data_IF_518293473142
#
_entry.id   IF_518293473142
#
_cell.length_a   1.000
_cell.length_b   1.000
_cell.length_c   1.000
_cell.angle_alpha   90.00
_cell.angle_beta   90.00
_cell.angle_gamma   90.00
#
_symmetry.space_group_name_H-M   'P 1'
#
loop_
_entity.id
_entity.type
_entity.pdbx_description
1 polymer ?
#
# COMPACT_ATOMS: atom_id res chain seq x y z
N UNK A 1 20.69 40.38 -24.92
CA UNK A 1 20.75 41.62 -24.35
C UNK A 1 20.21 41.39 -22.92
N UNK A 2 21.77 41.71 -21.65
CA UNK A 2 21.47 41.35 -20.65
C UNK A 2 21.94 42.85 -19.94
N UNK A 3 20.63 43.05 -19.36
CA UNK A 3 20.89 44.10 -18.26
C UNK A 3 21.16 44.09 -16.94
N UNK A 4 22.37 43.67 -16.16
CA UNK A 4 22.27 43.73 -14.68
C UNK A 4 22.44 44.77 -14.44
N UNK A 5 21.64 45.65 -12.95
CA UNK A 5 21.96 46.59 -12.20
C UNK A 5 21.99 46.07 -11.05
N UNK A 6 22.87 46.76 -10.05
CA UNK A 6 23.17 46.11 -8.75
C UNK A 6 22.77 47.50 -8.02
N UNK A 7 22.68 47.09 -6.65
CA UNK A 7 22.84 47.72 -5.03
C UNK A 7 21.64 48.30 -4.59
N UNK A 8 22.17 47.84 -3.60
CA UNK A 8 22.03 48.54 -2.17
C UNK A 8 20.76 48.92 -0.99
N UNK A 9 20.10 49.01 -0.32
CA UNK A 9 20.05 49.50 1.48
C UNK A 9 18.89 50.52 1.30
N UNK A 10 18.15 50.65 1.57
CA UNK A 10 17.58 51.19 2.87
C UNK A 10 16.29 50.34 3.42
N UNK A 11 15.93 50.75 4.58
CA UNK A 11 15.52 50.52 5.78
C UNK A 11 13.62 51.04 5.56
N UNK A 12 12.41 50.61 5.45
CA UNK A 12 11.41 51.35 6.24
C UNK A 12 10.37 50.41 6.28
N UNK A 13 10.06 50.29 7.87
CA UNK A 13 9.00 49.52 8.10
C UNK A 13 7.29 50.21 7.71
N UNK A 14 6.47 49.86 6.82
CA UNK A 14 5.35 49.38 7.23
C UNK A 14 4.50 49.00 6.10
N UNK A 15 3.04 48.10 6.50
CA UNK A 15 2.26 48.15 6.03
C UNK A 15 0.77 48.37 6.59
N UNK A 16 0.30 49.41 5.81
CA UNK A 16 -1.16 49.54 5.96
C UNK A 16 -1.74 48.97 5.48
N UNK A 17 -3.28 48.48 5.94
CA UNK A 17 -4.83 48.31 5.73
C UNK A 17 -4.99 46.65 5.11
N UNK A 18 -6.28 45.78 5.41
CA UNK A 18 -7.10 45.92 5.24
C UNK A 18 -8.62 46.22 6.37
N UNK A 19 -9.28 46.30 5.26
CA UNK A 19 -11.04 47.16 6.09
C UNK A 19 -11.73 45.94 5.21
N UNK A 20 -12.66 45.48 6.08
CA UNK A 20 -14.30 44.89 5.46
C UNK A 20 -14.97 45.03 7.31
N UNK A 21 -15.76 45.97 7.03
CA UNK A 21 -17.51 46.07 6.23
C UNK A 21 -18.52 44.89 6.05
N UNK A 22 -19.31 44.10 6.64
CA UNK A 22 -20.60 44.83 6.86
C UNK A 22 -21.85 44.25 7.12
N UNK A 23 -22.72 44.31 8.16
CA UNK A 23 -23.74 44.30 7.44
C UNK A 23 -25.34 44.38 8.82
N UNK A 24 -25.97 45.26 9.09
CA UNK A 24 -27.17 45.04 9.43
C UNK A 24 -28.62 44.96 10.76
N UNK A 25 -29.06 45.12 10.97
CA UNK A 25 -30.71 44.97 11.31
C UNK A 25 -31.56 46.10 10.59
N UNK A 26 -32.91 45.04 10.05
CA UNK A 26 -33.97 45.44 9.33
C UNK A 26 -34.55 46.44 9.82
N UNK A 27 -35.07 47.65 9.43
CA UNK A 27 -36.22 48.54 8.75
C UNK A 27 -37.61 47.73 9.91
N UNK A 28 -38.26 48.98 10.36
CA UNK A 28 -39.88 49.28 10.17
C UNK A 28 -40.07 50.65 10.05
N UNK A 29 -40.33 51.33 8.87
CA UNK A 29 -41.09 52.44 8.41
C UNK A 29 -42.86 52.78 8.64
N UNK A 30 -42.90 53.77 9.28
CA UNK A 30 -44.35 54.24 9.34
C UNK A 30 -43.71 55.57 8.29
N UNK A 31 -45.32 56.13 7.29
CA UNK A 31 -44.98 56.75 6.48
C UNK A 31 -45.78 58.29 6.79
N UNK A 32 -44.51 59.28 6.58
CA UNK A 32 -45.94 60.60 6.90
C UNK A 32 -45.62 61.76 5.32
N UNK A 33 -46.64 61.90 4.97
CA UNK A 33 -46.82 62.59 3.51
C UNK A 33 -45.79 63.42 3.39
N UNK A 34 -45.94 63.88 2.22
CA UNK A 34 -45.34 65.13 1.37
C UNK A 34 -46.33 66.27 2.33
N UNK A 35 -45.40 68.21 2.07
CA UNK A 35 -45.54 69.03 1.35
C UNK A 35 -44.87 69.97 1.52
N UNK A 36 -44.08 70.74 0.39
CA UNK A 36 -42.96 71.59 -0.01
C UNK A 36 -43.75 72.80 0.59
N UNK A 37 -43.11 74.04 0.75
CA UNK A 37 -43.49 75.58 0.44
C UNK A 37 -43.52 76.55 1.37
N UNK A 38 -42.17 77.18 1.68
CA UNK A 38 -42.32 78.42 1.98
C UNK A 38 -43.08 79.30 0.72
N UNK A 39 -42.62 81.04 0.96
CA UNK A 39 -41.94 81.51 2.51
C UNK A 39 -43.20 82.98 3.26
N UNK A 40 -42.85 83.55 4.13
CA UNK A 40 -42.63 84.78 4.15
C UNK A 40 -42.46 85.16 5.89
N UNK A 41 -41.79 86.28 6.08
CA UNK A 41 -42.53 87.36 6.83
C UNK A 41 -42.16 87.73 8.67
N UNK A 42 -41.19 88.35 8.34
CA UNK A 42 -41.14 89.13 10.15
C UNK A 42 -41.50 89.10 11.30
N UNK A 43 -40.55 89.42 12.15
CA UNK A 43 -40.20 90.08 13.42
C UNK A 43 -41.16 90.16 14.79
N UNK A 44 -40.32 90.33 15.41
CA UNK A 44 -40.37 90.74 16.99
C UNK A 44 -40.95 89.76 18.14
N UNK A 45 -40.28 89.92 19.12
CA UNK A 45 -41.17 89.51 20.83
C UNK A 45 -40.34 88.74 21.38
N UNK A 46 -38.98 89.52 22.18
CA UNK A 46 -38.40 89.21 23.53
C UNK A 46 -39.33 88.48 24.47
N UNK A 47 -39.96 87.16 25.11
CA UNK A 47 -39.74 87.20 26.21
C UNK A 47 -39.24 85.72 26.42
N UNK A 48 -38.08 86.00 27.74
CA UNK A 48 -37.68 85.39 28.70
C UNK A 48 -38.52 84.78 30.17
N UNK A 49 -38.56 84.11 29.69
CA UNK A 49 -39.60 83.01 30.90
C UNK A 49 -38.80 81.31 31.11
N UNK A 50 -38.21 81.45 32.14
CA UNK A 50 -37.83 80.12 33.12
C UNK A 50 -36.92 79.36 32.79
N UNK A 51 -35.75 79.26 33.55
CA UNK A 51 -34.78 78.40 34.29
C UNK A 51 -36.25 77.32 35.11
N UNK A 52 -36.29 76.46 34.17
CA UNK A 52 -36.78 75.31 35.77
C UNK A 52 -36.52 74.28 35.09
N UNK A 53 -35.41 73.77 35.96
CA UNK A 53 -35.02 72.27 36.75
C UNK A 53 -35.45 71.23 35.17
N UNK A 54 -34.13 71.11 34.03
CA UNK A 54 -33.97 69.93 33.15
C UNK A 54 -33.87 69.21 33.97
N UNK A 55 -34.33 68.60 34.96
CA UNK A 55 -33.88 67.05 35.25
C UNK A 55 -33.92 66.38 33.82
N UNK A 56 -32.49 65.95 33.75
CA UNK A 56 -32.30 64.81 32.79
C UNK A 56 -32.64 63.93 33.34
N UNK A 57 -33.91 63.04 32.93
CA UNK A 57 -34.31 61.93 33.07
C UNK A 57 -33.34 61.16 31.78
N UNK A 58 -31.94 60.68 32.55
CA UNK A 58 -31.63 59.79 31.82
C UNK A 58 -32.41 58.29 32.00
N UNK A 59 -32.50 57.71 31.19
CA UNK A 59 -33.35 56.07 31.24
C UNK A 59 -32.18 55.85 31.69
N UNK A 60 -32.18 54.85 33.02
CA UNK A 60 -31.17 53.86 33.58
C UNK A 60 -30.91 52.88 32.39
N UNK A 61 -29.53 52.73 31.91
CA UNK A 61 -29.05 51.50 31.12
C UNK A 61 -28.60 50.45 32.01
N UNK A 62 -29.37 49.29 31.82
CA UNK A 62 -29.62 48.07 32.66
C UNK A 62 -28.11 47.90 32.66
N UNK A 63 -27.63 46.81 33.13
CA UNK A 63 -26.19 46.66 33.33
C UNK A 63 -26.13 46.30 31.92
N UNK A 64 -25.05 46.56 30.90
CA UNK A 64 -24.31 46.67 29.50
C UNK A 64 -23.33 45.68 29.72
N UNK A 65 -23.18 45.12 30.78
CA UNK A 65 -21.81 44.11 30.80
C UNK A 65 -22.59 42.67 31.31
N UNK A 66 -22.89 41.83 30.73
CA UNK A 66 -23.36 40.32 30.79
C UNK A 66 -22.12 39.60 31.21
N UNK A 67 -20.97 39.59 30.58
CA UNK A 67 -19.87 39.02 30.59
C UNK A 67 -18.34 39.72 31.21
N UNK A 68 -17.55 38.49 32.16
CA UNK A 68 -16.33 39.19 32.77
C UNK A 68 -15.49 37.65 32.37
N UNK A 69 -14.34 38.25 32.44
CA UNK A 69 -12.74 37.17 32.20
C UNK A 69 -11.83 36.91 33.09
N UNK A 70 -11.66 35.88 33.04
CA UNK A 70 -10.00 35.27 34.23
C UNK A 70 -9.12 34.73 33.05
N UNK A 71 -8.18 34.64 33.08
CA UNK A 71 -7.52 33.82 32.78
C UNK A 71 -7.06 31.96 33.36
N UNK A 72 -7.05 31.27 32.72
CA UNK A 72 -6.90 30.36 33.18
C UNK A 72 -5.38 30.04 33.79
N UNK A 73 -5.29 28.96 34.78
CA UNK A 73 -4.04 28.38 35.28
C UNK A 73 -2.92 29.54 35.70
N UNK A 74 -3.41 30.26 36.25
CA UNK A 74 -2.83 31.68 36.86
C UNK A 74 -2.65 31.30 37.91
N UNK A 75 -1.21 31.21 38.72
CA UNK A 75 -0.58 30.82 39.36
C UNK A 75 0.33 32.07 40.20
N UNK A 76 -0.30 32.91 41.28
CA UNK A 76 0.32 34.00 41.78
C UNK A 76 -0.44 33.91 43.40
N UNK A 77 0.63 34.19 44.71
CA UNK A 77 0.20 34.34 45.66
C UNK A 77 -1.62 35.22 46.10
N UNK A 78 -1.63 35.85 45.31
CA UNK A 78 -3.07 37.11 45.69
C UNK A 78 -3.65 36.29 45.00
N UNK A 79 -5.30 36.73 45.56
CA UNK A 79 -6.56 36.20 44.57
C UNK A 79 -6.57 36.90 43.00
N UNK A 80 -6.54 36.74 42.18
CA UNK A 80 -7.21 37.37 40.90
C UNK A 80 -8.22 38.22 40.60
N UNK A 81 -8.04 39.65 40.71
CA UNK A 81 -9.16 40.09 40.34
C UNK A 81 -9.80 40.39 39.22
N UNK A 82 -11.12 40.01 39.04
CA UNK A 82 -11.67 39.38 38.05
C UNK A 82 -12.59 40.56 37.42
N UNK A 83 -13.07 41.26 37.97
CA UNK A 83 -13.45 42.29 37.98
C UNK A 83 -14.50 43.01 38.90
N UNK A 84 -14.76 44.35 38.58
CA UNK A 84 -15.77 45.25 39.73
C UNK A 84 -17.19 45.18 39.53
N UNK A 85 -18.17 45.23 40.32
CA UNK A 85 -19.39 45.96 40.62
C UNK A 85 -19.70 46.97 40.90
N UNK A 86 -20.78 47.86 40.20
CA UNK A 86 -20.46 49.16 40.92
C UNK A 86 -22.40 49.25 40.73
N UNK A 87 -23.08 49.72 41.43
CA UNK A 87 -24.43 50.61 41.64
C UNK A 87 -24.41 51.89 41.87
N UNK A 88 -25.19 52.63 40.24
CA UNK A 88 -24.74 53.92 40.52
C UNK A 88 -25.58 54.84 41.73
N UNK A 89 -26.04 54.08 42.69
CA UNK A 89 -27.10 53.99 43.61
C UNK A 89 -25.54 54.26 44.94
N UNK A 90 -24.39 53.89 44.69
CA UNK A 90 -23.27 53.59 45.63
C UNK A 90 -22.91 55.72 45.52
N UNK A 91 -23.17 56.30 46.23
CA UNK A 91 -22.38 57.58 46.64
C UNK A 91 -20.98 57.40 47.02
N UNK A 92 -20.15 56.59 46.85
CA UNK A 92 -18.96 56.01 47.97
C UNK A 92 -19.26 56.06 49.21
N UNK A 93 -20.17 55.62 49.62
CA UNK A 93 -20.49 55.42 51.28
C UNK A 93 -21.01 53.88 51.53
N UNK A 94 -20.13 53.65 52.84
CA UNK A 94 -20.52 51.93 52.89
C UNK A 94 -21.63 51.72 53.67
N UNK A 95 -22.76 51.91 52.82
CA UNK A 95 -23.84 51.71 52.91
C UNK A 95 -24.96 50.99 51.81
N UNK A 96 -24.00 50.31 51.24
CA UNK A 96 -24.15 49.58 49.68
C UNK A 96 -23.54 47.95 50.35
N UNK A 97 -23.92 47.03 50.40
CA UNK A 97 -23.64 45.81 50.28
C UNK A 97 -23.49 44.56 48.83
N UNK A 98 -22.28 44.67 48.46
CA UNK A 98 -22.77 43.52 46.82
C UNK A 98 -22.64 42.21 47.80
N UNK A 99 -23.62 41.52 47.01
CA UNK A 99 -24.12 39.91 47.36
C UNK A 99 -23.35 39.25 46.15
N UNK A 100 -23.20 38.31 45.72
CA UNK A 100 -22.51 37.05 44.71
C UNK A 100 -22.92 35.77 44.90
N UNK A 101 -23.98 35.14 43.88
CA UNK A 101 -24.64 34.09 44.30
C UNK A 101 -24.90 33.35 43.04
N UNK A 102 -24.88 31.83 43.06
CA UNK A 102 -24.41 30.84 41.65
C UNK A 102 -23.29 29.94 41.59
N UNK A 103 -23.23 29.84 40.22
CA UNK A 103 -21.28 29.19 40.14
C UNK A 103 -20.64 29.41 40.75
N UNK A 104 -20.05 28.27 41.63
CA UNK A 104 -18.54 29.09 42.45
C UNK A 104 -18.72 30.22 43.04
N UNK A 105 -19.78 30.57 43.41
CA UNK A 105 -19.87 31.74 44.29
C UNK A 105 -19.30 31.42 45.75
N UNK A 106 -18.55 32.44 46.31
CA UNK A 106 -18.02 32.34 48.12
C UNK A 106 -17.14 30.79 48.03
N UNK A 107 -16.93 30.16 46.42
CA UNK A 107 -15.81 29.27 46.90
C UNK A 107 -14.45 29.72 46.10
N UNK A 108 -14.79 29.70 44.65
CA UNK A 108 -14.38 29.92 43.54
C UNK A 108 -13.97 31.38 43.26
N UNK A 109 -15.13 31.80 43.66
CA UNK A 109 -15.23 33.68 43.30
C UNK A 109 -15.46 34.28 44.29
N UNK A 110 -14.98 35.69 45.20
CA UNK A 110 -15.72 36.14 46.12
C UNK A 110 -15.50 37.15 46.19
N UNK A 111 -16.71 37.90 46.22
CA UNK A 111 -17.11 39.45 46.25
C UNK A 111 -16.77 39.98 47.59
N UNK A 112 -15.85 41.05 47.50
CA UNK A 112 -15.68 42.27 48.35
C UNK A 112 -17.16 43.25 48.35
N UNK A 113 -17.85 43.03 49.68
CA UNK A 113 -18.94 43.05 50.55
C UNK A 113 -19.13 45.03 49.89
N UNK A 114 -17.99 45.76 50.43
CA UNK A 114 -17.92 46.84 50.17
C UNK A 114 -17.54 47.43 49.50
N UNK A 115 -16.18 46.82 48.25
CA UNK A 115 -16.03 47.38 46.76
C UNK A 115 -16.51 47.19 45.87
N UNK A 116 -17.53 45.78 45.83
CA UNK A 116 -18.12 45.23 44.83
C UNK A 116 -16.54 44.31 43.73
N UNK A 117 -15.21 44.24 43.92
CA UNK A 117 -14.08 43.41 43.87
C UNK A 117 -14.47 42.28 43.79
N UNK A 118 -14.50 41.12 42.71
CA UNK A 118 -15.13 40.11 42.35
C UNK A 118 -13.48 39.47 42.41
N UNK A 119 -13.05 38.47 43.24
CA UNK A 119 -11.97 37.61 42.55
C UNK A 119 -12.01 36.44 42.80
N UNK A 120 -10.99 35.85 41.95
CA UNK A 120 -10.89 34.22 41.95
C UNK A 120 -9.89 33.63 42.95
N UNK A 121 -10.26 33.05 43.67
CA UNK A 121 -9.62 32.39 44.91
C UNK A 121 -8.97 31.07 44.66
N UNK A 122 -9.23 30.52 43.72
CA UNK A 122 -8.62 28.83 43.28
C UNK A 122 -7.92 29.07 42.02
N UNK A 123 -6.60 28.51 41.30
CA UNK A 123 -6.93 28.28 40.07
C UNK A 123 -7.85 27.41 38.88
N UNK A 124 -7.80 28.16 37.57
CA UNK A 124 -9.21 27.58 37.31
C UNK A 124 -8.50 26.69 35.84
N UNK A 125 -8.94 26.27 35.37
CA UNK A 125 -8.67 24.97 34.11
C UNK A 125 -9.96 25.10 33.55
N UNK A 126 -9.50 25.30 32.23
CA UNK A 126 -10.74 26.37 31.02
C UNK A 126 -11.58 25.03 30.59
N UNK A 127 -10.57 23.24 30.45
CA UNK A 127 -10.92 22.68 29.83
C UNK A 127 -11.62 21.47 30.85
N UNK A 128 -11.17 21.88 32.08
CA UNK A 128 -12.54 21.34 33.63
C UNK A 128 -13.81 22.19 33.25
N UNK A 129 -13.78 23.68 33.37
CA UNK A 129 -14.71 24.41 33.14
C UNK A 129 -14.53 25.67 32.88
N UNK A 130 -14.83 26.12 31.38
CA UNK A 130 -14.89 26.65 30.69
C UNK A 130 -15.42 28.60 31.33
N UNK A 131 -16.98 28.32 31.87
CA UNK A 131 -17.79 29.46 31.86
C UNK A 131 -18.59 28.81 33.35
N UNK A 132 -18.63 30.13 34.30
CA UNK A 132 -19.19 29.88 35.32
C UNK A 132 -20.71 31.16 34.90
N UNK A 133 -22.11 31.21 35.38
CA UNK A 133 -23.04 31.90 35.76
C UNK A 133 -23.44 32.22 37.23
N UNK A 134 -22.82 33.35 37.31
CA UNK A 134 -23.28 34.18 38.57
C UNK A 134 -24.25 34.84 38.33
N UNK A 135 -24.75 35.25 39.57
CA UNK A 135 -26.37 36.85 40.10
C UNK A 135 -25.43 37.50 40.97
N UNK A 136 -25.48 38.88 40.70
CA UNK A 136 -25.07 39.68 41.57
C UNK A 136 -26.21 40.36 41.94
N UNK A 137 -26.36 41.14 43.05
CA UNK A 137 -27.16 42.03 43.94
C UNK A 137 -26.78 43.14 44.89
N UNK A 138 -26.97 44.51 44.49
CA UNK A 138 -26.94 45.31 45.57
C UNK A 138 -27.97 45.68 46.37
N UNK A 139 -27.55 45.71 47.78
CA UNK A 139 -28.26 46.30 48.59
C UNK A 139 -27.94 47.04 49.81
N UNK A 140 -29.15 47.74 50.41
CA UNK A 140 -28.54 48.13 51.45
C UNK A 140 -28.10 47.36 52.84
N UNK A 141 -27.00 47.91 53.19
CA UNK A 141 -26.41 47.28 54.26
C UNK A 141 -27.11 47.25 55.61
N UNK A 142 -27.98 47.99 56.17
CA UNK A 142 -28.67 47.96 57.23
C UNK A 142 -29.71 47.12 57.49
N UNK A 143 -30.08 47.00 56.09
CA UNK A 143 -31.99 46.35 56.36
C UNK A 143 -31.62 44.97 55.19
N UNK A 144 -30.62 45.06 54.54
CA UNK A 144 -30.53 44.03 53.55
C UNK A 144 -31.90 44.26 52.01
N UNK A 145 -32.25 45.30 51.99
CA UNK A 145 -33.22 45.50 51.46
C UNK A 145 -32.52 45.72 50.16
N UNK A 146 -33.19 45.07 48.95
CA UNK A 146 -32.75 45.07 46.77
C UNK A 146 -32.60 46.69 46.69
N UNK A 147 -31.60 47.19 46.26
CA UNK A 147 -31.42 48.31 45.86
C UNK A 147 -31.96 48.56 44.12
N UNK A 148 -31.51 47.25 44.04
CA UNK A 148 -31.34 47.15 42.05
C UNK A 148 -32.29 45.64 42.64
N UNK A 149 -32.72 45.74 41.15
CA UNK A 149 -32.92 44.20 40.58
C UNK A 149 -31.87 43.04 40.90
N UNK A 150 -31.60 41.82 40.82
CA UNK A 150 -30.62 40.73 40.54
C UNK A 150 -29.93 40.86 39.25
N UNK A 151 -28.68 41.30 38.86
CA UNK A 151 -28.23 41.01 37.55
C UNK A 151 -27.76 39.46 37.66
N UNK A 152 -27.53 38.57 36.56
CA UNK A 152 -27.12 37.61 35.69
C UNK A 152 -25.95 38.42 34.62
N UNK A 153 -25.02 37.41 35.33
CA UNK A 153 -23.41 37.90 34.73
C UNK A 153 -22.75 36.53 34.59
N UNK A 154 -21.90 36.15 33.15
CA UNK A 154 -20.98 34.95 33.11
C UNK A 154 -19.60 35.00 33.21
N UNK A 155 -18.81 35.04 34.24
CA UNK A 155 -17.43 34.84 33.93
C UNK A 155 -16.84 33.27 32.69
N UNK A 156 -16.44 34.21 32.22
CA UNK A 156 -15.47 33.29 30.72
C UNK A 156 -13.96 33.11 31.13
N UNK A 157 -13.99 31.58 31.45
CA UNK A 157 -12.21 31.71 31.62
C UNK A 157 -11.76 31.28 30.30
N UNK A 158 -10.59 32.16 29.87
CA UNK A 158 -9.95 32.32 28.80
C UNK A 158 -8.69 31.68 28.78
N UNK A 159 -8.64 31.21 27.37
CA UNK A 159 -7.75 30.08 27.00
C UNK A 159 -6.23 30.39 27.31
N UNK A 160 -5.40 29.55 27.08
CA UNK A 160 -3.80 29.60 27.68
C UNK A 160 -3.75 28.38 26.71
N UNK A 161 -2.41 28.86 26.03
CA UNK A 161 -1.95 27.24 24.95
C UNK A 161 -1.21 26.51 26.00
N UNK A 162 -2.06 25.26 26.86
CA UNK A 162 -1.12 24.84 27.93
C UNK A 162 -1.38 22.95 27.76
N UNK A 163 -2.01 22.25 27.09
CA UNK A 163 -2.13 21.42 25.94
C UNK A 163 -1.24 21.60 24.94
N UNK A 164 -0.87 19.98 25.12
CA UNK A 164 0.10 19.73 23.52
C UNK A 164 -0.99 18.47 22.94
N UNK A 165 -0.94 18.91 20.75
CA UNK A 165 -1.42 18.12 20.60
C UNK A 165 -1.13 16.19 21.05
N UNK A 166 -2.15 15.87 21.34
CA UNK A 166 -1.95 14.34 21.05
C UNK A 166 -2.54 13.56 19.75
N UNK A 167 -2.01 12.24 19.31
CA UNK A 167 -2.74 11.59 18.59
C UNK A 167 -3.41 10.62 19.18
N UNK A 168 -4.81 10.65 18.55
CA UNK A 168 -5.80 9.59 19.32
C UNK A 168 -5.72 7.84 19.24
N UNK A 169 -5.01 7.81 17.35
CA UNK A 169 -5.53 6.02 17.00
C UNK A 169 -4.06 5.38 16.58
N UNK A 170 -2.95 6.34 17.61
CA UNK A 170 -1.76 5.53 17.27
C UNK A 170 -1.60 4.23 17.99
N UNK A 171 -0.75 3.12 17.94
CA UNK A 171 0.25 3.28 16.34
C UNK A 171 -0.09 3.22 15.22
N UNK A 172 0.37 3.87 14.17
CA UNK A 172 -0.46 3.56 12.98
C UNK A 172 -0.08 2.83 11.69
N UNK A 173 -0.16 2.37 11.11
CA UNK A 173 -0.06 1.11 9.92
C UNK A 173 -0.88 1.41 8.63
N UNK A 174 0.08 1.41 7.20
CA UNK A 174 -0.49 1.33 6.41
C UNK A 174 0.14 0.76 5.60
N UNK A 175 -0.61 0.78 4.46
CA UNK A 175 0.58 0.25 3.22
C UNK A 175 -0.05 0.52 1.73
N UNK A 176 0.76 0.86 0.74
CA UNK A 176 0.64 0.93 -0.81
C UNK A 176 1.43 0.73 -1.46
N UNK A 177 0.89 0.37 -3.02
CA UNK A 177 1.53 -0.72 -3.49
C UNK A 177 2.64 0.47 -3.96
N UNK A 178 3.80 -0.36 -3.86
CA UNK A 178 5.20 -0.12 -4.73
C UNK A 178 4.44 0.51 -6.21
N UNK A 179 5.76 1.29 -6.82
CA UNK A 179 5.46 2.30 -8.09
C UNK A 179 4.60 3.31 -7.68
N UNK A 180 3.63 3.13 -7.00
CA UNK A 180 2.68 4.12 -6.72
C UNK A 180 3.31 5.01 -7.41
N UNK A 181 1.98 6.11 -8.15
CA UNK A 181 2.52 7.58 -8.66
C UNK A 181 2.42 8.51 -7.40
N UNK A 182 2.91 9.88 -7.74
CA UNK A 182 3.48 10.81 -6.52
C UNK A 182 2.22 11.26 -6.67
N UNK A 183 1.46 11.90 -5.41
CA UNK A 183 0.24 12.22 -4.70
C UNK A 183 -0.38 11.23 -4.29
N UNK A 184 -0.35 9.53 -4.29
CA UNK A 184 -1.18 8.15 -3.72
C UNK A 184 -1.53 8.70 -2.28
N UNK A 185 -2.65 8.24 -1.86
CA UNK A 185 -3.19 8.36 -0.52
C UNK A 185 -2.46 7.28 -0.06
N UNK A 186 -2.00 7.66 0.80
CA UNK A 186 -1.55 6.06 1.71
C UNK A 186 -2.07 6.35 3.20
N UNK A 187 -1.99 6.88 4.00
CA UNK A 187 -3.41 7.11 4.75
C UNK A 187 -3.63 8.97 6.00
N UNK A 188 -4.51 8.37 6.62
CA UNK A 188 -4.60 9.56 7.53
C UNK A 188 -4.25 9.72 8.97
N UNK A 189 -3.47 10.47 9.48
CA UNK A 189 -3.65 10.50 11.05
C UNK A 189 -4.63 11.74 11.98
N UNK A 190 -5.11 11.35 12.95
CA UNK A 190 -5.35 12.29 13.86
C UNK A 190 -5.11 12.93 15.30
N UNK A 191 -5.11 14.22 15.24
CA UNK A 191 -4.75 14.78 16.31
C UNK A 191 -5.40 15.47 17.30
N UNK A 192 -5.86 15.73 18.11
CA UNK A 192 -6.94 16.69 19.46
C UNK A 192 -5.88 17.43 19.83
N UNK A 193 -6.62 18.78 20.28
CA UNK A 193 -5.81 19.32 21.41
C UNK A 193 -7.16 19.78 22.49
N UNK A 194 -6.48 19.76 23.57
CA UNK A 194 -7.90 20.23 24.25
C UNK A 194 -8.14 21.60 24.64
N UNK A 195 -7.30 22.81 24.31
CA UNK A 195 -7.20 24.05 24.23
C UNK A 195 -8.53 24.85 23.53
N UNK A 196 -8.68 26.30 23.51
CA UNK A 196 -9.81 26.41 22.68
C UNK A 196 -9.53 26.85 21.01
N UNK A 197 -10.01 26.18 20.03
CA UNK A 197 -10.32 26.24 18.64
C UNK A 197 -10.36 27.80 18.24
N UNK A 198 -10.87 28.51 18.68
CA UNK A 198 -12.00 29.83 18.31
C UNK A 198 -10.68 30.87 19.02
N UNK A 199 -10.48 30.92 19.98
CA UNK A 199 -9.05 32.08 20.51
C UNK A 199 -8.11 31.79 20.36
N UNK A 200 -7.06 32.47 20.12
CA UNK A 200 -5.65 32.58 19.91
C UNK A 200 -5.24 31.87 19.23
N UNK A 201 -6.11 31.15 17.93
CA UNK A 201 -5.95 29.64 17.19
C UNK A 201 -5.18 29.13 18.36
N UNK A 202 -4.94 29.01 19.42
CA UNK A 202 -4.67 27.70 20.18
C UNK A 202 -5.01 26.29 19.56
N UNK A 203 -5.44 25.91 19.66
CA UNK A 203 -5.82 24.21 19.46
C UNK A 203 -5.91 24.10 17.79
N UNK A 204 -5.47 25.18 16.90
CA UNK A 204 -5.43 25.11 15.39
C UNK A 204 -4.50 24.14 15.30
N UNK A 205 -4.57 22.76 14.53
CA UNK A 205 -3.38 21.92 13.99
C UNK A 205 -2.98 22.16 12.82
N UNK A 206 -1.51 22.33 12.59
CA UNK A 206 -0.28 22.21 11.31
C UNK A 206 0.06 20.89 11.55
N UNK A 207 -0.05 20.25 10.66
CA UNK A 207 0.60 18.95 10.84
C UNK A 207 2.32 19.12 9.26
N UNK A 208 3.40 18.30 10.28
CA UNK A 208 4.76 18.21 9.19
C UNK A 208 5.31 17.24 9.28
N UNK A 209 6.06 16.57 8.74
CA UNK A 209 7.09 15.28 8.46
C UNK A 209 8.08 15.61 8.89
N UNK A 210 8.48 14.82 10.30
CA UNK A 210 10.17 15.38 10.48
C UNK A 210 10.77 14.16 10.38
N UNK A 211 10.33 13.06 10.02
CA UNK A 211 11.34 11.77 9.00
C UNK A 211 10.35 11.40 8.29
N UNK A 212 11.06 10.82 6.94
CA UNK A 212 10.23 10.06 6.25
C UNK A 212 10.55 10.54 4.64
N UNK A 213 10.94 12.27 4.38
CA UNK A 213 11.15 12.62 3.70
C UNK A 213 12.62 12.03 2.67
N UNK A 214 12.59 12.30 1.44
CA UNK A 214 11.22 12.43 0.62
C UNK A 214 10.64 11.40 0.30
N UNK A 215 10.16 10.73 0.96
CA UNK A 215 9.19 9.37 -0.03
C UNK A 215 7.96 9.80 0.52
N UNK A 216 7.66 10.62 1.42
CA UNK A 216 5.94 10.75 1.77
C UNK A 216 6.20 12.26 1.86
N UNK A 217 5.13 13.16 1.69
CA UNK A 217 4.39 14.29 2.31
C UNK A 217 3.04 14.24 2.87
N UNK A 218 2.82 15.22 3.59
CA UNK A 218 1.61 15.00 4.41
C UNK A 218 0.85 16.44 3.87
N UNK A 219 -0.45 16.69 3.80
CA UNK A 219 -1.51 17.58 3.98
C UNK A 219 -1.39 18.28 4.94
N UNK A 220 -1.17 19.72 5.43
CA UNK A 220 -0.68 20.36 6.94
C UNK A 220 -2.22 20.61 7.27
N UNK A 221 -3.35 20.64 6.91
CA UNK A 221 -4.40 20.75 7.37
C UNK A 221 -5.48 19.45 7.74
N UNK A 222 -5.24 18.85 6.61
CA UNK A 222 -5.87 17.45 6.60
C UNK A 222 -5.49 16.13 6.95
N UNK A 223 -4.00 16.46 7.33
CA UNK A 223 -3.12 15.33 7.79
C UNK A 223 -3.35 14.05 7.04
N UNK A 224 -3.41 14.26 6.30
CA UNK A 224 -3.62 12.97 4.66
C UNK A 224 -2.13 13.35 4.46
N UNK A 225 -1.76 11.73 4.72
CA UNK A 225 -0.29 11.18 3.80
C UNK A 225 -0.46 10.69 2.65
N UNK A 226 0.53 11.01 1.62
CA UNK A 226 0.63 10.93 0.26
C UNK A 226 2.02 10.42 -0.27
N UNK A 227 2.22 9.84 -1.07
CA UNK A 227 3.61 9.08 -1.70
C UNK A 227 3.69 10.74 -2.26
N UNK A 228 5.20 10.97 -2.08
CA UNK A 228 6.38 12.19 -2.85
C UNK A 228 7.26 11.74 -3.48
N UNK A 229 7.67 10.27 -3.89
CA UNK A 229 8.45 9.78 -4.43
C UNK A 229 8.15 9.03 -5.62
N UNK A 230 7.99 8.97 -7.07
CA UNK A 230 7.59 8.05 -7.73
C UNK A 230 8.57 6.86 -7.43
N UNK A 231 8.40 5.46 -8.15
CA UNK A 231 9.06 4.42 -8.25
C UNK A 231 9.91 3.99 -6.64
N UNK A 232 9.18 3.65 -6.01
CA UNK A 232 9.39 3.17 -4.82
C UNK A 232 9.42 2.19 -5.02
N UNK A 233 10.20 1.07 -4.62
CA UNK A 233 10.55 -0.30 -5.25
C UNK A 233 10.62 -1.32 -3.88
N UNK A 234 9.86 -2.24 -3.49
CA UNK A 234 9.56 -2.53 -2.54
C UNK A 234 11.17 -4.00 -2.22
N UNK A 235 11.50 -4.38 -3.61
CA UNK A 235 12.61 -5.42 -3.37
C UNK A 235 13.96 -4.51 -2.87
N UNK A 236 13.58 -2.94 -3.25
CA UNK A 236 15.13 -2.42 -2.87
C UNK A 236 14.51 -2.08 -1.04
N UNK A 237 13.43 -1.81 -0.71
CA UNK A 237 12.58 -1.17 0.53
C UNK A 237 11.47 -1.37 0.93
N UNK A 238 11.14 -2.23 1.76
CA UNK A 238 9.52 -2.97 1.68
C UNK A 238 8.60 -1.90 2.84
N UNK A 239 9.74 -1.36 3.94
CA UNK A 239 9.00 -0.43 5.21
C UNK A 239 9.96 0.51 5.41
N UNK A 240 9.21 1.87 5.90
CA UNK A 240 9.32 2.85 5.88
C UNK A 240 8.74 3.49 7.07
N UNK A 241 9.36 3.99 8.36
CA UNK A 241 9.08 4.99 9.61
C UNK A 241 8.86 6.27 9.06
N UNK A 242 7.94 6.96 9.18
CA UNK A 242 7.39 8.06 8.99
C UNK A 242 7.01 8.26 10.45
N UNK A 243 8.01 9.70 10.52
CA UNK A 243 7.37 10.55 11.69
C UNK A 243 6.51 11.86 11.87
N UNK A 244 5.41 11.74 12.21
CA UNK A 244 4.82 12.89 11.95
C UNK A 244 4.85 14.13 13.05
N UNK A 245 4.49 15.19 12.96
CA UNK A 245 4.27 16.32 14.01
C UNK A 245 3.10 16.91 13.67
N UNK A 246 2.30 16.75 14.82
CA UNK A 246 1.27 18.10 15.42
C UNK A 246 1.36 19.47 15.77
N UNK A 247 1.66 20.60 15.16
CA UNK A 247 2.03 21.58 15.77
C UNK A 247 0.49 22.38 16.17
N UNK A 248 0.06 23.04 17.34
CA UNK A 248 -0.99 23.68 17.18
C UNK A 248 -0.47 24.94 17.31
N UNK A 249 -1.43 26.08 17.57
CA UNK A 249 -1.13 27.66 17.46
C UNK A 249 -1.43 27.95 15.57
N UNK A 250 -1.79 27.46 14.64
CA UNK A 250 -1.58 27.27 13.64
C UNK A 250 -0.25 27.05 12.89
N UNK A 251 0.87 26.46 13.80
CA UNK A 251 2.29 26.09 13.10
C UNK A 251 2.89 27.17 13.63
N UNK A 252 2.49 28.37 14.16
CA UNK A 252 3.39 29.98 14.75
C UNK A 252 4.28 29.43 15.56
N UNK A 253 5.50 30.07 15.88
CA UNK A 253 6.70 30.22 16.46
C UNK A 253 5.77 30.15 18.02
N UNK A 254 6.53 29.52 19.10
CA UNK A 254 5.35 29.21 20.50
C UNK A 254 4.37 28.16 20.57
N UNK A 255 3.86 27.75 19.61
CA UNK A 255 3.38 26.49 19.60
C UNK A 255 3.60 25.59 20.56
N UNK A 256 2.68 24.71 20.95
CA UNK A 256 3.47 23.31 21.51
C UNK A 256 3.06 22.20 20.44
N UNK A 257 3.43 20.81 20.34
CA UNK A 257 3.77 19.92 19.86
C UNK A 257 3.50 18.40 20.09
N UNK A 258 2.82 17.54 19.34
CA UNK A 258 3.14 15.99 19.75
C UNK A 258 3.44 15.37 18.38
N UNK A 259 4.19 14.31 18.93
CA UNK A 259 4.68 13.76 17.64
C UNK A 259 4.12 11.84 17.34
N UNK A 260 3.65 11.38 16.25
CA UNK A 260 3.77 9.94 16.28
C UNK A 260 4.96 9.33 14.92
N UNK A 261 4.61 8.11 15.43
CA UNK A 261 5.56 7.36 14.06
C UNK A 261 4.21 6.61 12.91
N UNK A 262 4.29 6.38 11.86
CA UNK A 262 3.18 5.75 11.06
C UNK A 262 4.15 4.62 10.37
N UNK A 263 3.80 3.63 10.51
CA UNK A 263 4.80 2.63 9.60
C UNK A 263 3.96 2.12 8.62
N UNK A 264 4.79 2.77 7.18
CA UNK A 264 4.37 2.52 6.03
C UNK A 264 4.64 1.31 4.90
N UNK A 265 4.42 0.49 5.30
CA UNK A 265 4.82 -0.81 4.29
C UNK A 265 4.59 -0.98 2.54
N UNK A 266 5.24 -1.05 1.86
CA UNK A 266 4.75 -1.47 0.28
C UNK A 266 4.36 -2.69 0.21
N UNK A 267 2.85 -2.84 -0.81
CA UNK A 267 3.22 -4.02 -1.17
C UNK A 267 3.19 -4.58 -2.42
N UNK A 268 3.62 -5.43 -2.99
CA UNK A 268 3.91 -5.76 -3.76
C UNK A 268 3.47 -5.42 -5.35
N UNK A 269 3.53 -5.29 -6.47
CA UNK A 269 3.60 -5.31 -7.77
C UNK A 269 4.34 -6.33 -8.47
N UNK A 270 3.19 -6.77 -9.38
CA UNK A 270 4.38 -7.89 -10.68
C UNK A 270 4.96 -6.70 -11.35
N UNK A 271 6.15 -6.52 -11.15
CA UNK A 271 7.12 -5.49 -11.94
C UNK A 271 8.33 -6.12 -12.58
N UNK A 272 9.05 -7.33 -11.55
CA UNK A 272 10.25 -8.01 -11.67
C UNK A 272 9.58 -10.06 -12.67
N UNK A 273 10.33 -10.10 -14.11
CA UNK A 273 10.13 -10.77 -14.31
C UNK A 273 10.62 -12.33 -14.32
N UNK A 274 10.73 -13.42 -14.17
CA UNK A 274 11.43 -14.97 -13.58
C UNK A 274 12.48 -15.01 -14.30
N UNK A 275 13.79 -14.96 -13.59
CA UNK A 275 14.94 -15.23 -14.56
C UNK A 275 15.54 -16.22 -14.10
N UNK A 276 16.04 -16.93 -15.24
CA UNK A 276 16.40 -18.35 -15.18
C UNK A 276 17.86 -17.87 -14.57
N UNK A 277 18.44 -19.14 -13.93
CA UNK A 277 19.81 -19.25 -13.03
C UNK A 277 20.72 -19.31 -13.69
N UNK A 278 20.24 -20.07 -15.21
CA UNK A 278 21.05 -20.49 -16.42
C UNK A 278 20.58 -20.17 -17.88
N UNK A 279 21.83 -19.60 -18.38
CA UNK A 279 21.15 -19.54 -19.99
C UNK A 279 21.05 -20.54 -20.96
N UNK A 280 21.99 -21.91 -20.31
CA UNK A 280 21.96 -23.25 -20.95
C UNK A 280 21.94 -23.89 -19.43
N UNK A 281 20.91 -24.87 -19.62
CA UNK A 281 20.80 -25.95 -19.20
C UNK A 281 21.47 -27.24 -20.10
N UNK A 282 22.18 -28.58 -19.06
CA UNK A 282 22.46 -29.82 -20.15
C UNK A 282 21.82 -30.62 -19.19
N UNK A 283 21.66 -31.93 -19.65
CA UNK A 283 21.02 -32.62 -19.44
C UNK A 283 21.36 -34.18 -20.17
N UNK A 284 21.53 -35.38 -19.77
CA UNK A 284 22.01 -36.54 -20.40
C UNK A 284 20.43 -37.53 -20.35
N UNK A 285 20.10 -38.41 -21.19
CA UNK A 285 19.25 -39.77 -20.95
C UNK A 285 19.12 -40.43 -21.77
N UNK A 286 19.30 -42.20 -21.28
CA UNK A 286 19.15 -43.10 -21.69
C UNK A 286 18.44 -42.97 -23.05
N UNK A 287 18.04 -44.00 -23.57
CA UNK A 287 16.98 -44.03 -24.89
C UNK A 287 15.84 -44.70 -24.28
N UNK A 288 16.25 -45.66 -23.64
CA UNK A 288 15.35 -46.76 -22.58
C UNK A 288 14.65 -46.43 -21.84
N UNK A 289 14.52 -44.83 -21.30
CA UNK A 289 14.08 -44.20 -20.20
C UNK A 289 12.58 -44.54 -20.25
N UNK A 290 11.93 -45.08 -19.20
CA UNK A 290 10.51 -44.69 -18.78
C UNK A 290 9.91 -43.82 -19.06
N UNK A 291 8.33 -43.90 -19.48
CA UNK A 291 7.81 -42.26 -20.11
C UNK A 291 7.51 -41.86 -18.80
N UNK A 292 7.20 -40.60 -18.56
CA UNK A 292 7.44 -40.02 -17.40
C UNK A 292 8.27 -39.95 -16.16
N UNK A 293 9.40 -40.53 -16.40
CA UNK A 293 10.45 -39.82 -15.86
C UNK A 293 10.95 -38.83 -16.04
N UNK A 294 11.65 -38.41 -14.80
CA UNK A 294 12.07 -36.82 -15.06
C UNK A 294 13.88 -37.19 -15.52
N UNK A 295 13.84 -35.48 -16.61
CA UNK A 295 15.28 -35.77 -16.78
C UNK A 295 16.11 -34.69 -16.39
N UNK A 296 15.09 -33.91 -15.77
CA UNK A 296 16.15 -32.34 -15.38
C UNK A 296 15.02 -31.70 -14.65
N UNK A 297 15.70 -30.77 -14.06
CA UNK A 297 14.95 -29.17 -13.35
C UNK A 297 15.13 -28.29 -14.03
N UNK A 298 15.12 -27.23 -14.42
CA UNK A 298 15.76 -25.59 -14.79
C UNK A 298 14.89 -25.27 -13.52
N UNK A 299 15.38 -23.92 -13.01
CA UNK A 299 14.66 -23.33 -12.24
C UNK A 299 15.26 -21.73 -12.81
N UNK A 300 13.99 -20.57 -12.49
CA UNK A 300 14.31 -19.67 -12.47
C UNK A 300 13.58 -18.71 -11.14
N UNK A 301 14.05 -17.82 -11.25
CA UNK A 301 14.06 -16.98 -10.05
C UNK A 301 13.57 -15.68 -10.53
N UNK A 302 12.03 -14.90 -9.15
CA UNK A 302 11.60 -14.49 -9.30
C UNK A 302 11.70 -13.81 -8.00
N UNK A 303 11.88 -12.07 -8.08
CA UNK A 303 12.16 -11.20 -6.95
C UNK A 303 10.77 -10.51 -6.21
N UNK A 304 10.02 -11.00 -7.18
CA UNK A 304 8.86 -10.38 -6.23
C UNK A 304 7.97 -11.62 -5.10
N UNK A 305 6.69 -11.40 -4.64
CA UNK A 305 6.62 -12.15 -3.32
C UNK A 305 5.29 -12.77 -3.77
N UNK A 306 4.55 -14.11 -2.86
CA UNK A 306 3.31 -14.51 -2.84
C UNK A 306 2.78 -15.52 -4.35
N UNK A 307 1.95 -14.65 -5.04
CA UNK A 307 1.12 -14.86 -5.86
C UNK A 307 1.79 -14.19 -7.42
N UNK A 308 2.52 -13.11 -7.06
CA UNK A 308 3.37 -12.28 -8.49
C UNK A 308 4.48 -13.04 -8.67
N UNK A 309 5.05 -13.82 -7.69
CA UNK A 309 6.45 -14.88 -7.59
C UNK A 309 6.63 -15.97 -8.62
N UNK A 310 4.98 -16.59 -8.43
CA UNK A 310 4.93 -17.80 -9.28
C UNK A 310 5.13 -17.71 -10.35
N UNK A 311 5.80 -18.75 -10.79
CA UNK A 311 6.20 -18.96 -12.84
C UNK A 311 5.64 -20.18 -13.41
N UNK A 312 4.71 -20.30 -14.35
CA UNK A 312 4.59 -21.40 -15.07
C UNK A 312 5.99 -21.38 -16.25
N UNK A 313 6.29 -22.41 -16.67
CA UNK A 313 7.28 -22.89 -17.43
C UNK A 313 6.69 -23.87 -18.74
N UNK A 314 6.96 -23.80 -19.82
CA UNK A 314 7.09 -23.91 -21.37
C UNK A 314 7.59 -24.24 -22.33
N UNK A 315 7.95 -25.17 -23.06
CA UNK A 315 8.65 -25.71 -24.27
C UNK A 315 8.36 -24.84 -25.10
N UNK A 316 9.04 -23.63 -25.49
CA UNK A 316 8.32 -22.97 -26.68
C UNK A 316 8.37 -22.99 -28.21
N UNK A 317 10.29 -24.01 -28.18
CA UNK A 317 10.63 -24.12 -29.79
C UNK A 317 11.19 -25.73 -29.15
N UNK A 318 12.06 -26.66 -30.39
CA UNK A 318 12.68 -27.44 -30.33
C UNK A 318 11.99 -29.08 -30.05
N UNK A 319 11.13 -28.72 -29.70
CA UNK A 319 9.85 -30.31 -29.71
C UNK A 319 9.21 -30.03 -30.54
N UNK A 320 9.66 -30.25 -31.96
CA UNK A 320 8.25 -30.61 -32.64
C UNK A 320 7.49 -31.65 -32.81
N UNK A 321 7.58 -32.89 -31.85
CA UNK A 321 7.12 -33.86 -31.99
C UNK A 321 6.89 -34.11 -30.50
N UNK A 322 6.58 -33.13 -29.91
CA UNK A 322 5.84 -33.29 -28.12
C UNK A 322 6.76 -34.36 -27.60
N UNK A 323 7.70 -34.86 -27.80
CA UNK A 323 8.67 -35.85 -26.87
C UNK A 323 8.95 -35.76 -25.44
N UNK A 324 8.83 -34.11 -25.20
CA UNK A 324 9.04 -34.04 -23.77
C UNK A 324 7.98 -32.96 -23.66
N UNK A 325 7.72 -33.19 -22.25
CA UNK A 325 6.99 -32.34 -21.20
C UNK A 325 7.78 -31.09 -20.41
N UNK A 326 7.20 -30.40 -19.68
CA UNK A 326 7.88 -29.64 -18.61
C UNK A 326 6.54 -28.99 -18.01
N UNK A 327 6.94 -29.41 -16.42
CA UNK A 327 5.79 -28.95 -15.51
C UNK A 327 6.47 -28.29 -14.43
N UNK A 328 5.62 -27.21 -13.98
CA UNK A 328 6.24 -26.55 -12.54
C UNK A 328 5.91 -27.56 -11.20
N UNK A 329 7.00 -27.71 -10.66
CA UNK A 329 7.07 -28.17 -9.34
C UNK A 329 5.75 -27.54 -7.98
N UNK A 330 5.17 -28.35 -7.41
CA UNK A 330 4.44 -27.48 -6.72
C UNK A 330 5.10 -27.13 -5.12
N UNK A 331 6.01 -27.85 -4.80
CA UNK A 331 6.69 -27.57 -3.71
C UNK A 331 7.90 -26.28 -4.17
N UNK A 332 8.69 -26.62 -5.35
CA UNK A 332 9.94 -25.72 -5.52
C UNK A 332 10.08 -24.94 -6.46
N UNK A 333 8.52 -24.33 -7.22
CA UNK A 333 8.62 -23.77 -8.19
C UNK A 333 9.87 -23.87 -9.73
N UNK A 334 10.25 -25.24 -9.23
CA UNK A 334 11.09 -25.28 -10.62
C UNK A 334 10.12 -26.00 -11.71
N UNK A 335 10.82 -25.69 -13.49
CA UNK A 335 10.50 -26.65 -14.07
C UNK A 335 11.02 -28.15 -14.17
N UNK A 336 10.07 -29.08 -14.23
CA UNK A 336 10.25 -30.58 -14.43
C UNK A 336 10.71 -30.68 -15.84
N UNK A 337 11.77 -31.36 -16.35
CA UNK A 337 11.20 -31.96 -17.36
C UNK A 337 11.07 -33.19 -17.50
N UNK A 338 10.50 -33.72 -18.47
CA UNK A 338 9.98 -35.16 -18.55
C UNK A 338 10.24 -35.83 -19.79
N UNK A 339 9.98 -37.09 -19.89
CA UNK A 339 10.17 -37.89 -21.03
C UNK A 339 8.41 -38.34 -21.58
N UNK A 340 7.88 -37.40 -22.95
CA UNK A 340 6.42 -38.25 -23.03
C UNK A 340 6.45 -38.66 -24.40
N UNK A 341 7.76 -38.95 -25.48
CA UNK A 341 7.27 -40.45 -26.35
C UNK A 341 8.70 -41.26 -25.98
N UNK A 342 9.17 -42.34 -26.50
CA UNK A 342 10.21 -42.99 -26.47
C UNK A 342 11.15 -42.05 -26.97
N UNK A 343 12.64 -42.14 -26.95
CA UNK A 343 13.43 -42.33 -27.31
C UNK A 343 13.95 -43.09 -28.22
N UNK A 344 15.49 -42.52 -29.22
CA UNK A 344 15.66 -43.23 -30.07
C UNK A 344 17.12 -42.93 -30.62
N UNK A 345 18.18 -43.50 -30.18
CA UNK A 345 19.65 -42.51 -30.10
C UNK A 345 19.63 -42.89 -31.80
N UNK A 346 19.12 -43.51 -32.06
CA UNK A 346 20.34 -44.17 -33.95
C UNK A 346 19.60 -42.80 -35.04
N UNK A 347 18.34 -42.59 -34.51
CA UNK A 347 17.24 -41.55 -34.49
C UNK A 347 17.41 -40.01 -34.80
N UNK A 348 18.05 -40.21 -33.75
CA UNK A 348 18.30 -38.06 -32.65
C UNK A 348 19.11 -38.38 -31.51
N UNK A 349 19.93 -38.04 -31.46
CA UNK A 349 21.18 -38.24 -30.78
C UNK A 349 21.31 -37.03 -29.11
N UNK A 350 20.17 -35.97 -30.28
CA UNK A 350 20.28 -34.68 -28.83
C UNK A 350 19.02 -33.70 -29.46
N UNK A 351 18.53 -32.98 -28.26
CA UNK A 351 17.78 -31.91 -28.73
C UNK A 351 18.18 -31.05 -27.87
N UNK A 352 17.82 -29.84 -29.07
CA UNK A 352 17.82 -28.21 -28.25
C UNK A 352 16.30 -27.47 -28.02
N UNK A 353 15.91 -27.34 -26.85
CA UNK A 353 14.88 -27.10 -26.49
C UNK A 353 15.05 -25.42 -25.99
N UNK A 354 13.85 -25.13 -26.24
CA UNK A 354 13.82 -23.33 -25.96
C UNK A 354 12.50 -23.28 -25.03
N UNK A 355 13.14 -22.76 -23.48
CA UNK A 355 12.40 -23.25 -22.21
C UNK A 355 11.86 -21.75 -22.08
N UNK A 356 10.32 -21.41 -21.76
CA UNK A 356 10.06 -20.11 -21.23
C UNK A 356 9.65 -20.29 -19.60
N UNK A 357 9.97 -19.51 -19.44
CA UNK A 357 9.13 -18.84 -17.76
C UNK A 357 8.75 -17.54 -17.57
N UNK A 358 7.14 -17.89 -16.96
CA UNK A 358 6.71 -16.95 -17.15
C UNK A 358 5.95 -16.49 -15.98
N UNK A 359 5.72 -15.43 -15.67
CA UNK A 359 4.66 -15.15 -14.58
C UNK A 359 3.26 -15.96 -14.52
N UNK A 360 2.50 -16.22 -13.84
CA UNK A 360 1.44 -16.91 -13.82
C UNK A 360 -0.08 -15.67 -13.92
N UNK A 361 0.78 -14.58 -12.92
CA UNK A 361 -0.27 -13.64 -11.95
C UNK A 361 0.20 -12.28 -13.01
N UNK A 362 -0.55 -11.56 -13.86
CA UNK A 362 0.08 -10.34 -14.73
C UNK A 362 -1.15 -9.27 -14.58
N UNK A 363 -0.88 -8.32 -13.99
CA UNK A 363 -1.26 -7.31 -13.66
C UNK A 363 -1.91 -6.53 -14.76
N UNK A 364 -2.88 -6.37 -15.31
CA UNK A 364 -3.26 -5.94 -16.26
C UNK A 364 -2.91 -3.97 -16.44
N UNK A 365 -2.15 -3.61 -15.54
CA UNK A 365 -1.79 -2.13 -15.44
C UNK A 365 -0.38 -2.39 -15.90
N UNK A 366 0.58 -3.75 -15.90
CA UNK A 366 1.78 -3.76 -16.35
C UNK A 366 1.98 -4.10 -18.04
N UNK A 367 1.54 -4.97 -18.19
CA UNK A 367 1.33 -5.66 -19.18
C UNK A 367 2.06 -4.73 -20.55
N UNK A 368 2.23 -3.69 -20.40
CA UNK A 368 2.60 -3.41 -21.04
C UNK A 368 4.18 -2.83 -20.94
N UNK A 369 4.84 -2.59 -19.85
CA UNK A 369 6.02 -2.47 -19.05
C UNK A 369 7.17 -3.08 -19.35
N UNK A 370 6.85 -4.59 -19.76
CA UNK A 370 8.01 -5.62 -19.53
C UNK A 370 7.96 -6.94 -20.27
N UNK A 371 9.08 -7.61 -20.22
CA UNK A 371 8.95 -9.23 -20.55
C UNK A 371 8.42 -9.94 -19.17
N UNK A 372 7.49 -10.34 -19.15
CA UNK A 372 6.42 -11.23 -17.76
C UNK A 372 7.15 -12.69 -18.14
N UNK A 373 8.18 -12.58 -18.57
CA UNK A 373 9.24 -14.06 -19.55
C UNK A 373 10.41 -14.08 -19.35
N UNK A 374 10.97 -14.98 -19.49
CA UNK A 374 12.31 -15.23 -20.07
C UNK A 374 12.57 -16.65 -20.29
N UNK A 375 13.87 -17.02 -20.65
CA UNK A 375 13.97 -17.90 -21.92
C UNK A 375 15.12 -18.40 -21.22
N UNK A 376 15.24 -20.00 -21.80
CA UNK A 376 16.27 -20.44 -21.68
C UNK A 376 16.52 -21.67 -22.78
N UNK A 377 17.79 -22.08 -23.28
CA UNK A 377 18.11 -23.28 -23.80
C UNK A 377 18.46 -24.01 -23.17
N UNK A 378 17.81 -25.74 -23.34
CA UNK A 378 17.97 -26.87 -22.81
C UNK A 378 18.63 -27.54 -23.76
N UNK A 379 19.72 -28.46 -23.58
CA UNK A 379 20.54 -29.26 -24.51
C UNK A 379 20.31 -30.29 -23.83
N UNK A 380 19.78 -31.42 -24.03
CA UNK A 380 19.34 -32.76 -23.94
C UNK A 380 20.20 -34.30 -24.85
N UNK A 381 21.34 -34.74 -24.48
CA UNK A 381 21.89 -35.69 -25.49
C UNK A 381 21.25 -37.06 -24.77
N UNK A 382 21.39 -37.62 -25.66
CA UNK A 382 20.60 -38.99 -26.12
C UNK A 382 21.57 -40.24 -25.42
N UNK A 383 21.88 -40.99 -24.80
CA UNK A 383 22.77 -41.94 -24.21
C UNK A 383 22.33 -43.25 -25.20
N UNK A 384 23.37 -43.97 -25.91
CA UNK A 384 22.68 -45.10 -26.12
C UNK A 384 22.77 -46.34 -24.98
N UNK A 385 21.62 -46.95 -25.47
CA UNK A 385 21.45 -48.36 -24.11
C UNK A 385 21.62 -50.01 -24.73
N UNK A 386 22.09 -50.92 -24.89
CA UNK A 386 22.18 -51.68 -25.00
C UNK A 386 20.88 -52.23 -25.79
N UNK A 387 20.70 -52.70 -26.92
CA UNK A 387 19.48 -53.44 -28.12
C UNK A 387 20.18 -54.84 -28.47
N UNK A 388 19.19 -55.56 -29.11
CA UNK A 388 19.29 -56.80 -28.98
C UNK A 388 19.29 -56.43 -30.90
N UNK A 389 19.94 -57.40 -31.50
CA UNK A 389 20.06 -57.42 -33.13
C UNK A 389 18.91 -57.46 -33.95
N UNK A 390 19.01 -56.64 -34.55
CA UNK A 390 18.00 -56.74 -35.77
C UNK A 390 18.11 -56.99 -36.58
N UNK A 391 17.42 -58.32 -37.36
CA UNK A 391 17.44 -58.86 -38.14
C UNK A 391 16.91 -57.59 -39.48
N UNK A 392 17.83 -57.61 -41.06
CA UNK A 392 17.70 -56.82 -42.46
C UNK A 392 16.53 -57.10 -42.79
N UNK A 393 15.50 -58.61 -42.37
CA UNK A 393 14.06 -58.25 -42.84
C UNK A 393 13.36 -59.32 -42.26
N UNK A 394 11.89 -58.81 -41.58
CA UNK A 394 11.28 -59.49 -40.76
C UNK A 394 11.13 -61.02 -41.01
N UNK A 395 10.72 -61.35 -42.53
CA UNK A 395 10.94 -62.54 -43.53
C UNK A 395 11.83 -62.99 -44.38
N UNK A 396 12.30 -64.03 -44.35
CA UNK A 396 13.16 -64.48 -45.47
C UNK A 396 12.98 -65.79 -45.93
N UNK A 397 12.12 -65.56 -47.86
CA UNK A 397 11.88 -66.61 -48.10
C UNK A 397 12.51 -67.58 -48.87
N UNK A 398 12.96 -68.47 -49.03
CA UNK A 398 13.88 -68.98 -49.67
C UNK A 398 13.23 -70.20 -50.69
N UNK A 399 13.31 -70.21 -51.55
CA UNK A 399 12.91 -71.56 -52.56
C UNK A 399 14.37 -72.39 -52.72
N UNK A 400 13.82 -74.05 -52.59
CA UNK A 400 15.16 -74.71 -52.81
C UNK A 400 14.28 -75.89 -53.60
N UNK A 401 15.40 -76.40 -54.30
CA UNK A 401 14.76 -77.86 -55.15
C UNK A 401 14.66 -79.08 -54.22
N UNK A 402 13.61 -80.18 -54.02
CA UNK A 402 14.07 -81.62 -53.41
C UNK A 402 15.58 -82.18 -53.46
N UNK A 403 15.56 -82.12 -55.08
CA UNK A 403 17.11 -82.90 -55.33
C UNK A 403 18.03 -81.80 -54.76
N UNK A 404 18.27 -81.35 -53.98
CA UNK A 404 19.64 -79.93 -53.58
C UNK A 404 20.34 -80.96 -52.78
N UNK A 405 21.67 -80.53 -53.40
CA UNK A 405 22.79 -81.32 -52.75
C UNK A 405 23.16 -81.19 -50.98
N UNK A 406 23.12 -81.53 -50.73
CA UNK A 406 23.66 -81.74 -49.27
C UNK A 406 24.65 -80.75 -49.07
N UNK A 407 24.73 -80.18 -47.86
CA UNK A 407 25.59 -78.45 -47.62
C UNK A 407 25.27 -77.78 -48.46
N UNK A 408 24.35 -77.64 -49.58
CA UNK A 408 24.38 -76.53 -50.73
C UNK A 408 23.59 -75.39 -49.97
N UNK A 409 24.13 -74.07 -50.31
CA UNK A 409 23.56 -73.14 -49.18
C UNK A 409 22.46 -72.53 -50.00
N UNK A 410 20.93 -72.29 -49.23
CA UNK A 410 19.91 -72.07 -49.77
C UNK A 410 19.65 -70.66 -49.82
N UNK A 411 20.63 -69.51 -48.57
CA UNK A 411 19.97 -68.68 -48.78
C UNK A 411 21.05 -68.21 -47.64
N UNK A 412 20.95 -66.60 -47.25
CA UNK A 412 21.54 -66.00 -45.61
C UNK A 412 20.98 -65.20 -45.62
N UNK A 413 20.68 -65.02 -43.90
CA UNK A 413 20.48 -64.05 -43.42
C UNK A 413 21.01 -63.05 -42.67
N UNK A 414 20.70 -61.76 -42.52
CA UNK A 414 21.26 -60.81 -42.38
C UNK A 414 20.97 -60.15 -41.02
N UNK A 415 21.70 -59.96 -39.96
CA UNK A 415 21.34 -59.17 -38.46
C UNK A 415 22.46 -57.81 -38.59
N UNK A 416 22.18 -56.70 -37.77
CA UNK A 416 22.90 -55.89 -37.42
C UNK A 416 22.33 -55.41 -35.90
N UNK A 417 23.25 -55.24 -35.01
CA UNK A 417 23.15 -54.55 -33.97
C UNK A 417 22.78 -52.89 -33.92
N UNK A 418 21.92 -52.13 -33.46
CA UNK A 418 22.08 -50.65 -33.93
C UNK A 418 22.80 -49.92 -33.00
N UNK A 419 23.44 -50.37 -32.08
CA UNK A 419 24.33 -49.64 -30.79
C UNK A 419 25.60 -49.29 -31.52
N UNK A 420 26.17 -48.37 -30.79
CA UNK A 420 26.96 -47.71 -31.28
C UNK A 420 28.76 -48.61 -30.89
N UNK A 421 28.31 -49.25 -29.83
CA UNK A 421 29.60 -50.16 -29.45
C UNK A 421 29.06 -51.47 -29.57
N UNK A 422 28.99 -52.00 -31.03
CA UNK A 422 28.16 -53.72 -31.32
C UNK A 422 28.88 -54.84 -30.81
N UNK A 423 28.64 -55.71 -30.65
CA UNK A 423 29.11 -56.94 -30.40
C UNK A 423 29.16 -58.21 -31.35
N UNK A 424 29.80 -59.25 -32.00
CA UNK A 424 29.73 -59.48 -33.10
C UNK A 424 28.43 -60.57 -32.96
N UNK A 425 27.24 -60.87 -33.59
CA UNK A 425 26.25 -61.53 -33.70
C UNK A 425 26.70 -62.69 -34.02
N UNK A 426 25.64 -63.62 -33.34
CA UNK A 426 25.88 -65.24 -33.99
C UNK A 426 24.55 -66.10 -33.78
N UNK A 427 24.60 -66.27 -34.99
CA UNK A 427 23.16 -67.05 -35.92
C UNK A 427 23.16 -68.11 -35.51
N UNK A 428 21.84 -68.91 -35.00
CA UNK A 428 21.53 -69.81 -34.52
C UNK A 428 20.36 -70.57 -34.98
N UNK A 429 19.98 -72.07 -35.43
CA UNK A 429 18.18 -71.87 -35.67
C UNK A 429 18.03 -72.59 -34.05
N UNK A 430 16.19 -71.93 -33.93
CA UNK A 430 15.88 -72.82 -33.01
C UNK A 430 15.11 -74.09 -33.07
N UNK A 431 15.66 -74.96 -32.93
CA UNK A 431 15.76 -76.44 -32.68
C UNK A 431 14.06 -76.91 -32.62
N UNK A 432 13.29 -76.10 -31.70
CA UNK A 432 11.85 -76.56 -31.70
C UNK A 432 11.06 -76.19 -33.34
N UNK A 433 12.14 -75.41 -34.11
CA UNK A 433 10.87 -75.17 -35.61
C UNK A 433 11.58 -76.01 -36.40
N UNK A 434 12.65 -76.67 -36.55
CA UNK A 434 13.94 -77.36 -37.46
C UNK A 434 13.79 -78.63 -36.15
N UNK A 435 12.48 -79.68 -36.38
CA UNK A 435 12.73 -81.05 -35.54
C UNK A 435 13.34 -81.98 -35.98
N UNK A 436 13.52 -81.99 -37.02
CA UNK A 436 14.20 -83.18 -38.40
C UNK A 436 15.81 -82.70 -38.48
N UNK A 437 16.30 -81.56 -37.84
CA UNK A 437 16.97 -81.00 -38.68
C UNK A 437 17.61 -80.82 -39.94
N UNK A 438 16.99 -80.65 -40.59
CA UNK A 438 16.61 -80.72 -41.63
C UNK A 438 17.88 -79.18 -42.18
N UNK A 439 18.01 -78.27 -41.37
CA UNK A 439 18.75 -77.09 -41.94
C UNK A 439 19.80 -77.06 -41.22
N UNK A 440 20.75 -76.60 -41.56
CA UNK A 440 22.07 -75.81 -40.76
C UNK A 440 22.11 -74.55 -40.96
N UNK A 441 22.52 -73.45 -40.19
CA UNK A 441 23.02 -72.11 -40.67
C UNK A 441 24.16 -71.89 -39.80
N UNK A 442 25.24 -71.26 -40.41
CA UNK A 442 26.93 -70.74 -40.33
C UNK A 442 26.58 -69.62 -39.01
N UNK A 443 27.11 -69.93 -38.27
CA UNK A 443 27.03 -69.24 -36.56
C UNK A 443 27.17 -67.43 -37.22
N UNK A 444 28.10 -67.15 -38.13
CA UNK A 444 29.52 -66.26 -38.19
C UNK A 444 28.49 -65.11 -39.41
N UNK A 445 28.52 -66.08 -40.51
CA UNK A 445 27.72 -65.27 -41.48
C UNK A 445 26.21 -65.63 -41.99
N UNK A 446 25.53 -66.05 -41.53
CA UNK A 446 24.02 -66.72 -41.41
C UNK A 446 23.92 -67.31 -42.50
N UNK A 447 24.90 -68.07 -43.22
CA UNK A 447 24.36 -68.49 -44.72
C UNK A 447 23.66 -70.05 -43.79
N UNK A 448 22.47 -70.25 -44.57
CA UNK A 448 21.61 -71.26 -44.39
C UNK A 448 21.94 -72.39 -45.15
N UNK A 449 21.90 -73.82 -44.93
CA UNK A 449 22.52 -74.71 -45.97
C UNK A 449 21.68 -76.15 -45.42
N UNK A 450 21.45 -77.09 -46.75
CA UNK A 450 20.77 -78.21 -46.30
C UNK A 450 21.41 -79.37 -45.72
N UNK A 451 20.81 -79.64 -44.58
CA UNK A 451 21.75 -80.60 -43.46
C UNK A 451 21.18 -82.26 -43.83
N UNK A 452 19.63 -82.35 -44.48
CA UNK A 452 18.90 -83.19 -44.71
C UNK A 452 18.16 -83.64 -46.16
N UNK A 453 18.70 -84.61 -47.02
CA UNK A 453 17.39 -84.25 -48.42
C UNK A 453 15.60 -83.88 -47.76
N UNK A 454 15.15 -83.31 -48.68
CA UNK A 454 14.05 -82.42 -48.91
C UNK A 454 13.17 -83.35 -49.55
N UNK A 455 12.14 -83.89 -49.43
CA UNK A 455 11.39 -84.43 -50.08
C UNK A 455 9.72 -83.94 -50.31
N UNK A 456 9.18 -83.16 -51.27
CA UNK A 456 8.18 -81.96 -51.57
C UNK A 456 6.76 -82.75 -51.30
N UNK A 457 6.50 -84.21 -51.15
CA UNK A 457 5.58 -85.08 -51.29
C UNK A 457 5.24 -85.15 -49.72
N UNK A 458 5.88 -85.08 -49.10
CA UNK A 458 6.08 -85.35 -47.35
C UNK A 458 5.82 -83.72 -46.75
N UNK A 459 6.74 -82.73 -47.18
CA UNK A 459 5.89 -81.24 -46.99
C UNK A 459 6.34 -80.19 -48.04
N UNK A 460 5.09 -79.55 -48.09
CA UNK A 460 5.31 -78.57 -48.97
C UNK A 460 6.14 -77.14 -48.77
N UNK A 461 6.18 -76.80 -47.25
CA UNK A 461 7.12 -75.72 -46.81
C UNK A 461 7.26 -76.02 -45.22
N UNK A 462 8.73 -75.23 -45.40
CA UNK A 462 9.20 -75.39 -43.81
C UNK A 462 9.67 -74.10 -43.37
N UNK A 463 8.59 -74.18 -41.98
CA UNK A 463 9.39 -72.72 -40.98
C UNK A 463 10.03 -73.14 -40.31
N UNK A 464 11.64 -72.18 -40.10
CA UNK A 464 11.97 -72.15 -39.34
C UNK A 464 12.67 -70.77 -39.01
N UNK A 465 12.54 -71.28 -37.37
CA UNK A 465 12.78 -69.70 -36.36
C UNK A 465 14.31 -69.39 -36.23
N UNK A 466 14.88 -68.11 -36.81
CA UNK A 466 16.37 -67.71 -36.09
C UNK A 466 16.39 -67.18 -35.49
N UNK A 467 17.06 -67.41 -34.51
CA UNK A 467 17.60 -66.61 -33.60
C UNK A 467 18.88 -65.85 -33.65
N UNK A 468 19.02 -64.76 -33.77
CA UNK A 468 20.38 -63.73 -33.41
C UNK A 468 20.80 -63.58 -32.39
N UNK A 469 21.73 -63.54 -31.61
CA UNK A 469 22.43 -62.76 -30.50
C UNK A 469 23.87 -62.17 -29.99
N UNK A 470 23.92 -61.24 -29.62
CA UNK A 470 25.46 -60.89 -28.96
C UNK A 470 26.28 -61.49 -28.56
N UNK A 471 27.44 -61.75 -28.50
CA UNK A 471 28.26 -62.38 -27.69
C UNK A 471 28.96 -61.82 -26.67
#
# INVERSE_FOLDING_TARGET
MPERLTEMLMDTWTPLIILWITVLPSIYMAPMNQSQVLPSGSSTGLKRLNEELRVLHRSKRGWVWNQMFVLEEFSGPEPILVGRLHTDLDPGSSKIKYILSGDGAGTIFVINDKTGDIHAMKRLDREEKAEYTLTAQAVDRDTNQPLEPPSEFIIKVQDINDNAPEFVEGPYHATVPEMSVVGTFVTKVTATDADDPVYGNSAKLVYSILEGQPYFSIEPHTAIIKTALPNMDREAKEEYFVVIQAKDMGGHMGGLSGTTTVTITLSDVNDNPPKFAQSLYHFSVMEDVALGEPIGRVKANDLDIGENAKSSYDIIEGDGMDIFEITTDAQTQDGIIRVRKPLDFETKKSYTLKVEAANIHLDPRFLSGGPFKDTATVKIVVEDADEPPVFSSPTYLLEVHENAALNSVLGQVTAHDPDVSSSPIRFSIDRHTDLERQFNINAEDGKITLATPLDRETSTWHNITIVATET
#
